data_IF_819910644154
#
_entry.id   IF_819910644154
#
_cell.length_a   1.000
_cell.length_b   1.000
_cell.length_c   1.000
_cell.angle_alpha   90.00
_cell.angle_beta   90.00
_cell.angle_gamma   90.00
#
_symmetry.space_group_name_H-M   'P 1'
#
loop_
_entity.id
_entity.type
_entity.pdbx_description
1 polymer ?
2 non-polymer ?
3 non-polymer ?
4 non-polymer ?
5 water ?
#
# COMPACT_ATOMS: atom_id res chain seq x y z
N UNK A 14 0.11 -25.59 19.12
CA UNK A 14 1.22 -26.07 18.31
C UNK A 14 2.04 -27.03 19.18
N UNK A 15 2.34 -28.23 18.69
CA UNK A 15 3.00 -29.24 19.52
C UNK A 15 4.43 -28.84 19.86
N UNK A 16 4.93 -29.37 20.97
CA UNK A 16 6.28 -29.02 21.38
C UNK A 16 7.31 -29.61 20.41
N UNK A 17 7.05 -30.81 19.88
CA UNK A 17 7.97 -31.38 18.90
C UNK A 17 8.03 -30.52 17.63
N UNK A 18 6.90 -29.92 17.25
CA UNK A 18 6.92 -29.05 16.08
C UNK A 18 7.70 -27.76 16.36
N UNK A 19 7.54 -27.19 17.55
CA UNK A 19 8.31 -25.99 17.89
C UNK A 19 9.80 -26.30 17.85
N UNK A 20 10.19 -27.46 18.40
CA UNK A 20 11.59 -27.92 18.33
C UNK A 20 12.09 -27.96 16.89
N UNK A 21 11.30 -28.54 16.00
CA UNK A 21 11.72 -28.60 14.60
C UNK A 21 11.93 -27.21 14.03
N UNK A 22 11.07 -26.26 14.42
CA UNK A 22 11.26 -24.88 13.96
C UNK A 22 12.57 -24.31 14.49
N UNK A 23 12.86 -24.50 15.78
CA UNK A 23 14.11 -24.01 16.36
C UNK A 23 15.35 -24.63 15.69
N UNK A 24 15.27 -25.89 15.25
CA UNK A 24 16.40 -26.51 14.57
C UNK A 24 16.74 -25.79 13.28
N UNK A 25 15.76 -25.17 12.64
CA UNK A 25 16.02 -24.47 11.37
C UNK A 25 16.60 -23.09 11.62
N UNK A 26 15.95 -22.29 12.45
CA UNK A 26 16.28 -20.87 12.56
C UNK A 26 17.02 -20.51 13.84
N UNK A 27 17.14 -21.43 14.80
CA UNK A 27 17.75 -21.16 16.10
C UNK A 27 16.72 -20.72 17.14
N UNK A 28 16.99 -21.09 18.40
CA UNK A 28 16.03 -20.81 19.46
C UNK A 28 15.69 -19.34 19.67
N UNK A 29 16.61 -18.38 19.53
CA UNK A 29 16.20 -16.97 19.67
C UNK A 29 15.16 -16.53 18.64
N UNK A 30 15.05 -17.23 17.51
CA UNK A 30 14.23 -16.81 16.38
C UNK A 30 12.93 -17.60 16.25
N UNK A 31 12.52 -18.31 17.30
CA UNK A 31 11.20 -18.94 17.41
C UNK A 31 10.59 -18.56 18.75
N UNK A 32 9.37 -18.03 18.76
CA UNK A 32 8.75 -17.73 20.03
C UNK A 32 7.26 -18.07 20.03
N UNK A 33 6.81 -18.69 21.13
CA UNK A 33 5.39 -18.88 21.38
C UNK A 33 4.87 -18.01 22.52
N UNK A 34 5.64 -17.00 22.92
CA UNK A 34 5.21 -16.08 23.96
C UNK A 34 3.99 -15.28 23.53
N UNK A 35 3.00 -15.16 24.42
CA UNK A 35 1.74 -14.55 24.01
C UNK A 35 1.93 -13.09 23.62
N UNK A 36 2.81 -12.35 24.29
CA UNK A 36 2.97 -10.94 23.94
C UNK A 36 3.60 -10.78 22.55
N UNK A 37 4.56 -11.66 22.21
CA UNK A 37 5.17 -11.62 20.88
C UNK A 37 4.14 -11.99 19.82
N UNK A 38 3.36 -13.03 20.08
CA UNK A 38 2.30 -13.43 19.15
C UNK A 38 1.26 -12.34 19.00
N UNK A 39 0.91 -11.66 20.09
CA UNK A 39 -0.09 -10.61 19.99
C UNK A 39 0.43 -9.42 19.19
N UNK A 40 1.72 -9.09 19.29
CA UNK A 40 2.25 -8.00 18.48
C UNK A 40 2.23 -8.34 16.99
N UNK A 41 2.27 -9.63 16.64
CA UNK A 41 2.26 -10.04 15.25
C UNK A 41 0.88 -10.52 14.81
N UNK A 42 -0.15 -10.30 15.61
CA UNK A 42 -1.48 -10.74 15.27
C UNK A 42 -2.36 -9.69 14.64
N UNK A 43 -1.82 -8.51 14.35
CA UNK A 43 -2.64 -7.40 13.90
C UNK A 43 -1.78 -6.47 13.07
N UNK A 44 -2.44 -5.58 12.34
CA UNK A 44 -1.73 -4.55 11.59
C UNK A 44 -2.33 -3.19 11.95
N UNK A 45 -2.28 -2.23 11.03
CA UNK A 45 -2.88 -0.92 11.30
C UNK A 45 -4.38 -0.88 11.06
N UNK A 46 -4.99 -1.99 10.64
CA UNK A 46 -6.43 -2.02 10.42
C UNK A 46 -7.17 -2.19 11.74
N UNK A 47 -8.49 -2.04 11.67
CA UNK A 47 -9.34 -2.26 12.83
C UNK A 47 -9.76 -3.70 12.99
N UNK A 48 -9.28 -4.60 12.11
CA UNK A 48 -9.59 -6.01 12.26
C UNK A 48 -9.03 -6.52 13.58
N UNK A 49 -9.83 -7.30 14.29
CA UNK A 49 -9.47 -7.70 15.65
C UNK A 49 -8.21 -8.55 15.65
N UNK A 50 -7.36 -8.31 16.65
CA UNK A 50 -6.08 -9.01 16.72
C UNK A 50 -6.31 -10.51 16.82
N UNK A 51 -5.67 -11.26 15.92
CA UNK A 51 -5.78 -12.72 15.91
C UNK A 51 -4.38 -13.31 15.94
N UNK A 52 -3.90 -13.70 17.13
CA UNK A 52 -2.49 -14.02 17.30
C UNK A 52 -2.13 -15.35 16.65
N UNK A 53 -1.00 -15.41 15.97
CA UNK A 53 -0.49 -16.69 15.49
C UNK A 53 -0.13 -17.56 16.67
N UNK A 54 0.04 -18.85 16.40
CA UNK A 54 0.50 -19.77 17.44
C UNK A 54 1.99 -19.64 17.73
N UNK A 55 2.75 -19.07 16.79
CA UNK A 55 4.18 -18.90 16.93
C UNK A 55 4.64 -17.83 15.96
N UNK A 56 5.75 -17.18 16.30
CA UNK A 56 6.43 -16.26 15.38
C UNK A 56 7.82 -16.81 15.13
N UNK A 57 8.24 -16.79 13.87
CA UNK A 57 9.51 -17.34 13.43
C UNK A 57 10.22 -16.28 12.59
N UNK A 58 11.53 -16.13 12.81
CA UNK A 58 12.37 -15.16 12.10
C UNK A 58 13.44 -15.93 11.32
N UNK A 59 13.18 -16.32 10.08
CA UNK A 59 14.24 -16.97 9.30
C UNK A 59 15.35 -16.00 8.95
N UNK A 60 16.57 -16.54 8.83
CA UNK A 60 17.76 -15.72 8.62
C UNK A 60 18.26 -15.73 7.17
N UNK A 61 17.73 -16.61 6.31
CA UNK A 61 18.10 -16.62 4.89
C UNK A 61 17.04 -17.42 4.15
N UNK A 62 17.14 -17.42 2.81
CA UNK A 62 16.10 -18.07 2.01
C UNK A 62 16.06 -19.57 2.24
N UNK A 63 17.21 -20.21 2.48
CA UNK A 63 17.15 -21.64 2.77
C UNK A 63 16.29 -21.91 4.00
N UNK A 64 16.38 -21.04 5.00
CA UNK A 64 15.57 -21.24 6.20
C UNK A 64 14.09 -20.97 5.93
N UNK A 65 13.78 -19.97 5.10
CA UNK A 65 12.38 -19.73 4.73
C UNK A 65 11.80 -20.99 4.09
N UNK A 66 12.55 -21.57 3.14
CA UNK A 66 12.10 -22.76 2.44
C UNK A 66 11.84 -23.89 3.42
N UNK A 67 12.76 -24.11 4.36
CA UNK A 67 12.62 -25.22 5.30
C UNK A 67 11.48 -25.00 6.27
N UNK A 68 11.27 -23.75 6.69
CA UNK A 68 10.13 -23.46 7.57
C UNK A 68 8.82 -23.66 6.81
N UNK A 69 8.73 -23.17 5.58
CA UNK A 69 7.53 -23.37 4.79
C UNK A 69 7.23 -24.85 4.60
N UNK A 70 8.23 -25.63 4.20
CA UNK A 70 8.03 -27.05 3.95
C UNK A 70 7.58 -27.77 5.22
N UNK A 71 8.15 -27.40 6.36
CA UNK A 71 7.75 -27.97 7.64
C UNK A 71 6.29 -27.66 7.96
N UNK A 72 5.89 -26.39 7.83
CA UNK A 72 4.51 -26.02 8.12
C UNK A 72 3.55 -26.67 7.14
N UNK A 73 3.88 -26.59 5.84
CA UNK A 73 2.98 -27.07 4.79
C UNK A 73 2.72 -28.56 4.93
N UNK A 74 3.77 -29.34 5.18
CA UNK A 74 3.60 -30.78 5.27
C UNK A 74 2.97 -31.22 6.58
N UNK A 75 2.96 -30.37 7.60
CA UNK A 75 2.33 -30.70 8.86
C UNK A 75 0.92 -30.14 8.94
N UNK A 76 0.45 -29.43 7.92
CA UNK A 76 -0.88 -28.85 7.95
C UNK A 76 -1.00 -27.61 8.81
N UNK A 77 0.06 -26.82 8.92
CA UNK A 77 0.10 -25.64 9.78
C UNK A 77 0.07 -24.39 8.88
N UNK A 78 -0.89 -23.47 9.07
CA UNK A 78 -0.93 -22.27 8.24
C UNK A 78 0.31 -21.40 8.39
N UNK A 79 0.62 -20.67 7.33
CA UNK A 79 1.78 -19.80 7.23
C UNK A 79 1.29 -18.39 6.98
N UNK A 80 1.73 -17.42 7.80
CA UNK A 80 1.37 -16.03 7.57
C UNK A 80 2.65 -15.23 7.37
N UNK A 81 2.97 -14.81 6.14
CA UNK A 81 4.12 -13.92 5.93
C UNK A 81 3.88 -12.57 6.59
N UNK A 82 4.94 -12.02 7.17
CA UNK A 82 4.82 -10.78 7.94
C UNK A 82 6.01 -9.90 7.56
N UNK A 83 5.72 -8.69 7.09
CA UNK A 83 6.80 -7.76 6.79
C UNK A 83 7.00 -6.78 7.91
N UNK A 84 6.56 -5.55 7.70
CA UNK A 84 6.59 -4.53 8.73
C UNK A 84 5.23 -4.31 9.40
N UNK A 85 4.23 -5.10 9.05
CA UNK A 85 2.97 -5.04 9.78
C UNK A 85 2.23 -3.74 9.64
N UNK A 86 2.44 -2.99 8.55
CA UNK A 86 1.77 -1.71 8.35
C UNK A 86 0.55 -1.82 7.43
N UNK A 87 0.15 -3.02 7.04
CA UNK A 87 -1.03 -3.17 6.19
C UNK A 87 -2.29 -2.68 6.88
N UNK A 88 -3.32 -2.43 6.08
CA UNK A 88 -4.55 -1.88 6.62
C UNK A 88 -5.77 -2.73 6.26
N UNK A 89 -5.55 -4.01 5.90
CA UNK A 89 -6.69 -4.87 5.63
C UNK A 89 -6.63 -6.20 6.37
N UNK A 90 -5.84 -6.31 7.42
CA UNK A 90 -5.86 -7.54 8.20
C UNK A 90 -5.10 -8.68 7.56
N UNK A 91 -4.20 -8.39 6.62
CA UNK A 91 -3.43 -9.42 5.95
C UNK A 91 -2.65 -10.33 6.89
N UNK A 92 -2.12 -9.78 8.00
CA UNK A 92 -1.33 -10.62 8.89
C UNK A 92 -2.15 -11.23 10.02
N UNK A 93 -3.45 -10.96 10.10
CA UNK A 93 -4.28 -11.57 11.13
C UNK A 93 -4.32 -13.09 10.96
N UNK A 94 -3.96 -13.82 12.01
CA UNK A 94 -3.88 -15.28 11.90
C UNK A 94 -5.25 -15.91 12.19
N UNK A 95 -6.17 -15.71 11.24
CA UNK A 95 -7.56 -16.10 11.42
C UNK A 95 -7.72 -17.61 11.64
N UNK A 96 -6.76 -18.42 11.21
CA UNK A 96 -6.77 -19.86 11.47
C UNK A 96 -5.59 -20.31 12.33
N UNK A 97 -4.99 -19.41 13.11
CA UNK A 97 -3.75 -19.71 13.81
C UNK A 97 -2.59 -19.97 12.85
N UNK A 98 -1.57 -20.66 13.35
CA UNK A 98 -0.43 -21.06 12.54
C UNK A 98 0.84 -20.32 12.90
N UNK A 99 1.77 -20.30 11.94
CA UNK A 99 3.11 -19.77 12.15
C UNK A 99 3.24 -18.45 11.39
N UNK A 100 3.48 -17.37 12.12
CA UNK A 100 3.76 -16.07 11.52
C UNK A 100 5.25 -16.01 11.20
N UNK A 101 5.59 -15.79 9.93
CA UNK A 101 6.99 -15.74 9.50
C UNK A 101 7.36 -14.28 9.34
N UNK A 102 8.07 -13.74 10.32
CA UNK A 102 8.57 -12.36 10.23
C UNK A 102 9.85 -12.38 9.42
N UNK A 103 9.83 -11.69 8.28
CA UNK A 103 10.89 -11.82 7.29
C UNK A 103 11.98 -10.76 7.41
N UNK A 104 11.92 -9.91 8.42
CA UNK A 104 12.71 -8.67 8.38
C UNK A 104 14.15 -8.84 8.85
N UNK A 105 14.56 -10.02 9.32
CA UNK A 105 15.99 -10.20 9.56
C UNK A 105 16.78 -10.39 8.27
N UNK A 106 16.10 -10.62 7.15
CA UNK A 106 16.76 -10.68 5.85
C UNK A 106 16.66 -9.26 5.32
N UNK A 107 17.70 -8.48 5.57
CA UNK A 107 17.60 -7.03 5.43
C UNK A 107 18.69 -6.47 4.53
N UNK A 108 19.20 -7.26 3.60
CA UNK A 108 20.33 -6.85 2.78
C UNK A 108 19.89 -6.31 1.43
N UNK A 109 20.57 -5.25 0.99
CA UNK A 109 20.50 -4.81 -0.40
C UNK A 109 21.60 -5.57 -1.14
N UNK A 110 21.21 -6.33 -2.15
CA UNK A 110 22.17 -6.96 -3.05
C UNK A 110 22.02 -6.43 -4.47
N UNK A 111 23.07 -6.64 -5.27
CA UNK A 111 23.02 -6.50 -6.73
C UNK A 111 22.59 -5.10 -7.19
N UNK A 112 23.17 -4.06 -6.58
CA UNK A 112 22.89 -2.72 -7.04
C UNK A 112 23.53 -2.51 -8.42
N UNK A 113 22.72 -2.13 -9.40
CA UNK A 113 23.17 -1.99 -10.78
C UNK A 113 22.79 -0.58 -11.21
N UNK A 114 23.60 0.41 -10.83
CA UNK A 114 23.24 1.80 -11.15
C UNK A 114 23.25 2.06 -12.64
N UNK A 115 24.02 1.28 -13.40
CA UNK A 115 24.10 1.47 -14.83
C UNK A 115 22.90 0.88 -15.58
N UNK A 116 22.18 -0.09 -14.97
CA UNK A 116 20.92 -0.64 -15.47
C UNK A 116 19.69 -0.06 -14.79
N UNK A 117 19.88 0.75 -13.75
CA UNK A 117 18.81 1.32 -12.93
C UNK A 117 17.99 0.21 -12.28
N UNK A 118 18.67 -0.67 -11.55
CA UNK A 118 17.96 -1.75 -10.86
C UNK A 118 18.71 -2.13 -9.58
N UNK A 119 17.97 -2.79 -8.69
CA UNK A 119 18.50 -3.20 -7.39
C UNK A 119 17.69 -4.40 -6.91
N UNK A 120 18.29 -5.22 -6.06
CA UNK A 120 17.63 -6.37 -5.45
C UNK A 120 17.62 -6.18 -3.94
N UNK A 121 16.45 -6.28 -3.32
CA UNK A 121 16.32 -6.02 -1.88
C UNK A 121 15.63 -7.21 -1.21
N UNK A 122 16.03 -7.48 0.03
CA UNK A 122 15.37 -8.49 0.87
C UNK A 122 14.25 -7.86 1.69
N UNK A 123 13.42 -8.66 2.38
CA UNK A 123 12.21 -8.09 3.01
C UNK A 123 12.46 -7.07 4.11
N UNK A 124 13.59 -7.14 4.81
CA UNK A 124 13.89 -6.18 5.86
C UNK A 124 14.32 -4.80 5.38
N UNK A 125 14.47 -4.61 4.07
CA UNK A 125 14.82 -3.31 3.50
C UNK A 125 13.54 -2.50 3.31
N UNK A 126 13.49 -1.31 3.90
CA UNK A 126 12.41 -0.36 3.68
C UNK A 126 12.79 0.65 2.60
N UNK A 127 11.78 1.38 2.12
CA UNK A 127 12.04 2.38 1.09
C UNK A 127 13.03 3.43 1.58
N UNK A 128 12.92 3.84 2.84
CA UNK A 128 13.86 4.82 3.38
C UNK A 128 15.27 4.24 3.46
N UNK A 129 15.41 2.97 3.85
CA UNK A 129 16.75 2.39 3.87
C UNK A 129 17.33 2.35 2.46
N UNK A 130 16.51 1.97 1.47
CA UNK A 130 17.02 1.93 0.10
C UNK A 130 17.48 3.30 -0.38
N UNK A 131 16.63 4.32 -0.21
CA UNK A 131 16.98 5.64 -0.72
C UNK A 131 18.16 6.25 0.04
N UNK A 132 18.30 5.95 1.32
CA UNK A 132 19.49 6.34 2.06
C UNK A 132 20.73 5.69 1.47
N UNK A 133 20.67 4.39 1.17
CA UNK A 133 21.82 3.76 0.55
C UNK A 133 22.10 4.33 -0.83
N UNK A 134 21.10 4.91 -1.47
CA UNK A 134 21.25 5.52 -2.79
C UNK A 134 21.58 7.01 -2.75
N UNK A 135 21.69 7.60 -1.57
CA UNK A 135 22.14 8.99 -1.50
C UNK A 135 23.49 9.10 -2.21
N UNK A 136 23.69 10.14 -3.00
CA UNK A 136 24.91 10.40 -3.76
C UNK A 136 24.99 9.63 -5.09
N UNK A 137 23.94 8.88 -5.49
CA UNK A 137 24.03 8.08 -6.71
C UNK A 137 23.30 8.70 -7.90
N UNK A 138 22.46 9.68 -7.66
CA UNK A 138 21.60 10.21 -8.70
C UNK A 138 20.37 9.38 -8.96
N UNK A 139 20.23 8.20 -8.35
CA UNK A 139 19.07 7.34 -8.51
C UNK A 139 18.26 7.32 -7.22
N UNK A 140 16.96 7.01 -7.34
CA UNK A 140 16.10 6.86 -6.16
C UNK A 140 14.97 5.89 -6.50
N UNK A 141 14.33 5.37 -5.44
CA UNK A 141 13.15 4.53 -5.64
C UNK A 141 11.89 5.32 -5.28
N UNK A 142 10.98 5.52 -6.23
CA UNK A 142 9.92 6.52 -6.05
C UNK A 142 8.63 6.09 -5.33
N UNK A 143 8.30 4.81 -5.29
CA UNK A 143 7.00 4.42 -4.77
C UNK A 143 6.97 4.65 -3.26
N UNK A 144 6.08 5.54 -2.79
CA UNK A 144 6.15 6.11 -1.44
C UNK A 144 4.85 5.99 -0.64
N UNK A 145 4.55 4.81 -0.11
CA UNK A 145 3.53 4.73 0.94
C UNK A 145 3.97 5.59 2.13
N UNK A 146 2.99 6.10 2.88
CA UNK A 146 3.34 6.93 4.01
C UNK A 146 4.17 6.22 5.06
N UNK A 147 3.93 4.92 5.24
CA UNK A 147 4.65 4.15 6.24
C UNK A 147 6.03 3.74 5.71
N UNK A 148 6.98 3.55 6.61
CA UNK A 148 8.27 3.01 6.18
C UNK A 148 8.15 1.49 6.14
N UNK A 149 7.57 1.02 5.04
CA UNK A 149 7.19 -0.38 4.91
C UNK A 149 8.29 -1.20 4.25
N UNK A 150 8.29 -2.49 4.55
CA UNK A 150 9.05 -3.48 3.78
C UNK A 150 8.76 -3.34 2.30
N UNK A 151 9.82 -3.29 1.48
CA UNK A 151 9.64 -3.22 0.04
C UNK A 151 9.08 -4.51 -0.52
N UNK A 152 9.42 -5.65 0.10
CA UNK A 152 8.81 -6.90 -0.35
C UNK A 152 7.36 -6.97 0.07
N UNK A 153 7.03 -6.38 1.24
CA UNK A 153 5.63 -6.25 1.62
C UNK A 153 4.85 -5.36 0.67
N UNK A 154 5.46 -4.25 0.24
CA UNK A 154 4.84 -3.43 -0.80
C UNK A 154 4.65 -4.20 -2.10
N UNK A 155 5.61 -5.05 -2.46
CA UNK A 155 5.41 -5.90 -3.64
C UNK A 155 4.23 -6.85 -3.40
N UNK A 156 4.13 -7.41 -2.19
CA UNK A 156 3.03 -8.34 -1.88
C UNK A 156 1.66 -7.67 -1.92
N UNK A 157 1.54 -6.42 -1.43
CA UNK A 157 0.23 -5.79 -1.43
C UNK A 157 -0.11 -5.04 -2.72
N UNK A 158 0.85 -4.85 -3.61
CA UNK A 158 0.63 -4.04 -4.80
C UNK A 158 0.57 -2.55 -4.49
N UNK A 159 1.47 -2.07 -3.65
CA UNK A 159 1.37 -0.75 -3.07
C UNK A 159 1.56 0.35 -4.13
N UNK A 160 1.04 1.53 -3.83
CA UNK A 160 1.44 2.68 -4.63
C UNK A 160 1.74 3.83 -3.68
N UNK A 161 1.56 5.06 -4.12
CA UNK A 161 1.96 6.19 -3.30
C UNK A 161 1.74 7.48 -4.04
N UNK A 162 2.16 8.60 -3.42
CA UNK A 162 1.91 9.90 -4.04
C UNK A 162 2.71 10.06 -5.34
N UNK A 163 3.87 9.42 -5.45
CA UNK A 163 4.68 9.53 -6.65
C UNK A 163 4.16 8.67 -7.80
N UNK A 164 3.18 7.80 -7.56
CA UNK A 164 2.82 6.80 -8.58
C UNK A 164 2.27 7.45 -9.85
N UNK A 165 1.62 8.60 -9.72
CA UNK A 165 1.00 9.25 -10.87
C UNK A 165 2.04 9.51 -11.97
N UNK A 166 3.28 9.80 -11.59
CA UNK A 166 4.38 9.99 -12.55
C UNK A 166 5.29 8.77 -12.67
N UNK A 167 5.63 8.12 -11.56
CA UNK A 167 6.67 7.11 -11.57
C UNK A 167 6.15 5.68 -11.49
N UNK A 168 4.84 5.48 -11.42
CA UNK A 168 4.25 4.16 -11.40
C UNK A 168 4.11 3.56 -10.01
N UNK A 169 3.35 2.47 -9.94
CA UNK A 169 3.09 1.72 -8.72
C UNK A 169 4.19 0.69 -8.52
N UNK A 170 4.09 -0.12 -7.47
CA UNK A 170 4.96 -1.29 -7.36
C UNK A 170 4.85 -2.21 -8.58
N UNK A 171 3.64 -2.46 -9.07
CA UNK A 171 3.51 -3.31 -10.26
C UNK A 171 4.34 -2.78 -11.43
N UNK A 172 4.35 -1.45 -11.61
CA UNK A 172 5.14 -0.83 -12.67
C UNK A 172 6.64 -0.97 -12.45
N UNK A 173 7.09 -1.15 -11.21
CA UNK A 173 8.50 -1.03 -10.87
C UNK A 173 9.13 -2.32 -10.36
N UNK A 174 8.39 -3.41 -10.31
CA UNK A 174 8.93 -4.72 -9.93
C UNK A 174 9.36 -5.45 -11.19
N UNK A 175 10.63 -5.84 -11.26
CA UNK A 175 11.22 -6.46 -12.44
C UNK A 175 11.24 -7.98 -12.29
N UNK A 176 11.38 -8.45 -11.06
CA UNK A 176 11.63 -9.87 -10.79
C UNK A 176 11.33 -10.09 -9.31
N UNK A 177 10.95 -11.32 -8.97
CA UNK A 177 10.67 -11.70 -7.61
C UNK A 177 11.30 -13.05 -7.32
N UNK A 178 11.87 -13.18 -6.12
CA UNK A 178 12.26 -14.47 -5.57
C UNK A 178 11.17 -14.88 -4.60
N UNK A 179 10.55 -16.04 -4.83
CA UNK A 179 9.37 -16.47 -4.07
C UNK A 179 9.60 -17.88 -3.55
N UNK A 180 9.40 -18.07 -2.25
CA UNK A 180 9.31 -19.40 -1.66
C UNK A 180 7.84 -19.83 -1.76
N UNK A 181 7.59 -20.84 -2.60
CA UNK A 181 6.23 -21.34 -2.78
C UNK A 181 5.76 -22.05 -1.51
N UNK A 182 4.44 -22.26 -1.34
CA UNK A 182 3.96 -22.76 -0.04
C UNK A 182 4.62 -24.05 0.43
N UNK A 183 5.00 -24.96 -0.47
CA UNK A 183 5.63 -26.20 -0.05
C UNK A 183 7.15 -26.10 0.07
N UNK A 184 7.72 -24.89 -0.06
CA UNK A 184 9.15 -24.69 0.11
C UNK A 184 9.98 -24.56 -1.16
N UNK A 185 9.40 -24.85 -2.32
CA UNK A 185 10.14 -24.74 -3.58
C UNK A 185 10.49 -23.29 -3.86
N UNK A 186 11.66 -23.06 -4.48
CA UNK A 186 12.11 -21.69 -4.74
C UNK A 186 11.82 -21.34 -6.20
N UNK A 187 11.13 -20.23 -6.41
CA UNK A 187 10.81 -19.74 -7.75
C UNK A 187 11.37 -18.34 -7.94
N UNK A 188 12.15 -18.15 -8.98
CA UNK A 188 12.51 -16.81 -9.43
C UNK A 188 11.59 -16.50 -10.60
N UNK A 189 10.69 -15.55 -10.41
CA UNK A 189 9.52 -15.46 -11.29
C UNK A 189 9.91 -15.13 -12.73
N UNK A 190 10.97 -14.35 -12.94
CA UNK A 190 11.46 -14.08 -14.29
C UNK A 190 12.78 -14.77 -14.58
N UNK A 191 13.20 -15.72 -13.72
CA UNK A 191 14.47 -16.40 -13.88
C UNK A 191 15.51 -15.85 -12.93
N UNK A 192 16.35 -16.70 -12.36
CA UNK A 192 17.32 -16.24 -11.37
C UNK A 192 18.31 -15.26 -11.99
N UNK A 193 18.47 -14.11 -11.32
CA UNK A 193 19.42 -13.08 -11.72
C UNK A 193 19.01 -12.23 -12.90
N UNK A 194 17.81 -12.44 -13.45
CA UNK A 194 17.41 -11.73 -14.65
C UNK A 194 16.84 -10.34 -14.32
N UNK A 195 17.12 -9.38 -15.19
CA UNK A 195 16.54 -8.04 -15.09
C UNK A 195 16.67 -7.39 -16.45
N UNK A 196 15.61 -6.75 -16.92
CA UNK A 196 15.56 -6.27 -18.30
C UNK A 196 14.40 -5.28 -18.33
N UNK A 197 14.30 -4.45 -19.36
CA UNK A 197 13.13 -3.61 -19.38
C UNK A 197 11.85 -4.22 -19.97
N UNK A 198 11.93 -5.26 -20.78
CA UNK A 198 10.70 -5.86 -21.25
C UNK A 198 11.00 -7.27 -21.72
N UNK A 199 9.96 -8.08 -21.73
CA UNK A 199 10.03 -9.45 -22.19
C UNK A 199 8.67 -9.93 -22.68
N UNK A 200 8.71 -10.85 -23.65
CA UNK A 200 7.54 -11.61 -24.05
C UNK A 200 7.71 -13.12 -23.80
N UNK A 201 8.62 -13.51 -22.90
CA UNK A 201 9.02 -14.91 -22.77
C UNK A 201 8.06 -15.68 -21.84
N UNK A 202 7.20 -16.49 -22.44
CA UNK A 202 6.31 -17.33 -21.65
C UNK A 202 5.16 -16.54 -21.02
N UNK A 203 4.65 -17.03 -19.89
CA UNK A 203 3.63 -16.29 -19.13
C UNK A 203 4.29 -15.40 -18.08
N UNK A 204 3.67 -14.26 -17.80
CA UNK A 204 4.26 -13.32 -16.85
C UNK A 204 3.99 -13.74 -15.41
N UNK A 205 4.92 -14.52 -14.85
CA UNK A 205 4.76 -14.98 -13.46
C UNK A 205 4.97 -13.86 -12.45
N UNK A 206 5.84 -12.89 -12.78
CA UNK A 206 6.10 -11.81 -11.82
C UNK A 206 4.82 -11.08 -11.46
N UNK A 207 4.02 -10.72 -12.47
CA UNK A 207 2.79 -9.98 -12.21
C UNK A 207 1.75 -10.73 -11.40
N UNK A 208 1.77 -12.07 -11.43
CA UNK A 208 0.86 -12.86 -10.61
C UNK A 208 1.15 -12.71 -9.13
N UNK A 209 2.41 -12.60 -8.77
CA UNK A 209 2.75 -12.55 -7.36
C UNK A 209 2.71 -11.14 -6.78
N UNK A 210 2.85 -10.11 -7.61
CA UNK A 210 2.62 -8.75 -7.14
C UNK A 210 1.15 -8.61 -6.79
N UNK A 211 0.87 -8.08 -5.59
CA UNK A 211 -0.52 -7.98 -5.16
C UNK A 211 -1.15 -9.27 -4.69
N UNK A 212 -0.37 -10.31 -4.38
CA UNK A 212 -0.93 -11.58 -3.93
C UNK A 212 -1.08 -11.67 -2.41
N UNK A 213 -0.52 -10.71 -1.66
CA UNK A 213 -0.76 -10.52 -0.22
C UNK A 213 -0.39 -11.74 0.63
N UNK A 214 0.59 -12.51 0.20
CA UNK A 214 1.02 -13.63 1.03
C UNK A 214 0.20 -14.89 0.87
N UNK A 215 -0.73 -14.94 -0.09
CA UNK A 215 -1.58 -16.11 -0.30
C UNK A 215 -1.06 -17.06 -1.36
N UNK A 216 0.00 -16.69 -2.09
CA UNK A 216 0.54 -17.52 -3.16
C UNK A 216 1.98 -17.95 -2.92
N UNK A 217 2.61 -17.45 -1.87
CA UNK A 217 4.01 -17.70 -1.63
C UNK A 217 4.63 -16.54 -0.89
N UNK A 218 5.90 -16.72 -0.50
CA UNK A 218 6.63 -15.79 0.34
C UNK A 218 7.69 -15.09 -0.52
N UNK A 219 7.60 -13.77 -0.63
CA UNK A 219 8.57 -13.01 -1.42
C UNK A 219 9.82 -12.82 -0.58
N UNK A 220 10.94 -13.41 -1.01
CA UNK A 220 12.18 -13.27 -0.25
C UNK A 220 13.20 -12.32 -0.89
N UNK A 221 12.99 -11.88 -2.13
CA UNK A 221 13.68 -10.69 -2.62
C UNK A 221 12.88 -10.11 -3.77
N UNK A 222 13.09 -8.82 -3.99
CA UNK A 222 12.39 -8.09 -5.05
C UNK A 222 13.44 -7.37 -5.88
N UNK A 223 13.37 -7.51 -7.20
CA UNK A 223 14.21 -6.71 -8.08
C UNK A 223 13.41 -5.50 -8.52
N UNK A 224 13.94 -4.31 -8.23
CA UNK A 224 13.21 -3.05 -8.38
C UNK A 224 13.86 -2.17 -9.44
N UNK A 225 13.01 -1.49 -10.20
CA UNK A 225 13.42 -0.41 -11.09
C UNK A 225 13.73 0.86 -10.30
N UNK A 226 14.90 1.41 -10.55
CA UNK A 226 15.31 2.69 -9.99
C UNK A 226 15.11 3.78 -11.04
N UNK A 227 14.99 5.02 -10.57
CA UNK A 227 14.67 6.14 -11.43
C UNK A 227 15.70 7.24 -11.24
N UNK A 228 15.94 8.06 -12.27
CA UNK A 228 16.86 9.20 -12.10
C UNK A 228 16.25 10.27 -11.20
N UNK A 229 17.09 10.82 -10.32
CA UNK A 229 16.66 11.97 -9.53
C UNK A 229 16.23 13.09 -10.47
N UNK A 230 15.19 13.86 -10.12
CA UNK A 230 14.78 14.97 -10.98
C UNK A 230 15.83 16.06 -11.00
N UNK A 231 15.97 16.72 -12.16
CA UNK A 231 16.87 17.86 -12.27
C UNK A 231 16.54 18.93 -11.24
N UNK A 232 15.29 19.32 -11.17
CA UNK A 232 14.82 20.31 -10.22
C UNK A 232 13.41 19.92 -9.79
N UNK A 233 13.01 20.40 -8.61
CA UNK A 233 11.73 20.10 -8.01
C UNK A 233 11.08 21.37 -7.46
N UNK A 234 9.76 21.50 -7.66
CA UNK A 234 8.97 22.55 -7.04
C UNK A 234 7.70 21.92 -6.47
N UNK A 235 7.38 22.24 -5.22
CA UNK A 235 6.14 21.81 -4.58
C UNK A 235 5.25 23.01 -4.36
N UNK A 236 3.94 22.79 -4.39
CA UNK A 236 3.01 23.90 -4.18
C UNK A 236 1.73 23.38 -3.57
N UNK A 237 0.99 24.30 -2.95
CA UNK A 237 -0.35 24.03 -2.47
C UNK A 237 -1.33 25.03 -3.07
N UNK A 238 -2.58 24.59 -3.19
CA UNK A 238 -3.63 25.43 -3.73
C UNK A 238 -4.93 25.10 -3.03
N UNK A 239 -5.59 26.11 -2.47
CA UNK A 239 -6.82 25.95 -1.71
C UNK A 239 -8.02 26.32 -2.57
N UNK A 240 -9.13 25.65 -2.33
CA UNK A 240 -10.34 25.74 -3.15
C UNK A 240 -11.56 25.99 -2.28
N UNK A 241 -12.63 26.56 -2.85
CA UNK A 241 -13.86 26.76 -2.06
C UNK A 241 -14.64 25.48 -1.85
N UNK A 242 -14.40 24.42 -2.62
CA UNK A 242 -15.22 23.22 -2.52
C UNK A 242 -14.43 22.01 -3.03
N UNK A 243 -14.88 20.84 -2.59
CA UNK A 243 -14.35 19.59 -3.12
C UNK A 243 -14.51 19.55 -4.63
N UNK A 244 -15.68 19.93 -5.11
CA UNK A 244 -15.95 19.93 -6.56
C UNK A 244 -14.90 20.74 -7.31
N UNK A 245 -14.55 21.92 -6.80
CA UNK A 245 -13.58 22.76 -7.49
C UNK A 245 -12.20 22.11 -7.55
N UNK A 246 -11.77 21.52 -6.43
CA UNK A 246 -10.47 20.86 -6.36
C UNK A 246 -10.40 19.66 -7.30
N UNK A 247 -11.48 18.88 -7.37
CA UNK A 247 -11.42 17.64 -8.13
C UNK A 247 -11.64 17.91 -9.62
N UNK A 248 -12.48 18.90 -9.97
CA UNK A 248 -12.54 19.36 -11.35
C UNK A 248 -11.18 19.85 -11.83
N UNK A 249 -10.46 20.58 -10.97
CA UNK A 249 -9.12 21.02 -11.33
C UNK A 249 -8.21 19.83 -11.60
N UNK A 250 -8.28 18.82 -10.72
CA UNK A 250 -7.45 17.64 -10.86
C UNK A 250 -7.68 16.97 -12.21
N UNK A 251 -8.96 16.72 -12.54
CA UNK A 251 -9.28 16.05 -13.80
C UNK A 251 -8.78 16.86 -15.00
N UNK A 252 -8.91 18.19 -14.94
CA UNK A 252 -8.46 19.01 -16.07
C UNK A 252 -6.94 19.09 -16.17
N UNK A 253 -6.23 19.06 -15.04
CA UNK A 253 -4.78 18.95 -15.09
C UNK A 253 -4.38 17.64 -15.77
N UNK A 254 -5.03 16.54 -15.41
CA UNK A 254 -4.74 15.24 -16.03
C UNK A 254 -5.10 15.25 -17.50
N UNK A 255 -6.25 15.85 -17.85
CA UNK A 255 -6.67 15.81 -19.25
C UNK A 255 -5.80 16.70 -20.12
N UNK A 256 -5.21 17.74 -19.53
CA UNK A 256 -4.23 18.58 -20.20
C UNK A 256 -2.85 17.93 -20.28
N UNK A 257 -2.65 16.78 -19.61
CA UNK A 257 -1.40 16.02 -19.66
C UNK A 257 -0.21 16.80 -19.11
N UNK A 258 -0.45 17.59 -18.08
CA UNK A 258 0.66 18.14 -17.30
C UNK A 258 1.33 16.98 -16.57
N UNK A 259 2.62 16.73 -16.78
CA UNK A 259 3.26 15.56 -16.17
C UNK A 259 3.63 15.81 -14.71
N UNK A 260 2.63 16.17 -13.90
CA UNK A 260 2.84 16.39 -12.47
C UNK A 260 3.51 15.18 -11.86
N UNK A 261 4.44 15.44 -10.93
CA UNK A 261 5.07 14.35 -10.21
C UNK A 261 4.21 13.87 -9.05
N UNK A 262 3.42 14.76 -8.46
CA UNK A 262 2.55 14.45 -7.32
C UNK A 262 1.33 15.36 -7.42
N UNK A 263 0.15 14.79 -7.17
CA UNK A 263 -1.07 15.59 -7.05
C UNK A 263 -1.99 14.91 -6.05
N UNK A 264 -2.03 15.46 -4.82
CA UNK A 264 -2.72 14.88 -3.68
C UNK A 264 -3.84 15.80 -3.22
N UNK A 265 -5.00 15.22 -2.95
CA UNK A 265 -6.16 15.95 -2.46
C UNK A 265 -6.30 15.77 -0.96
N UNK A 266 -6.59 16.86 -0.25
CA UNK A 266 -7.00 16.83 1.15
C UNK A 266 -8.30 17.62 1.29
N UNK A 267 -9.31 17.05 1.94
CA UNK A 267 -10.49 17.88 2.16
C UNK A 267 -10.21 18.82 3.34
N UNK A 268 -11.19 19.67 3.67
CA UNK A 268 -10.99 20.63 4.75
C UNK A 268 -10.76 19.94 6.08
N UNK A 269 -11.45 18.82 6.34
CA UNK A 269 -11.23 18.10 7.59
C UNK A 269 -9.80 17.57 7.65
N UNK A 270 -9.34 16.97 6.55
CA UNK A 270 -7.98 16.45 6.50
C UNK A 270 -6.95 17.56 6.60
N UNK A 271 -7.19 18.67 5.91
CA UNK A 271 -6.27 19.82 6.03
C UNK A 271 -6.16 20.30 7.47
N UNK A 272 -7.30 20.46 8.15
CA UNK A 272 -7.26 20.85 9.55
C UNK A 272 -6.48 19.85 10.38
N UNK A 273 -6.77 18.55 10.21
CA UNK A 273 -6.06 17.53 10.97
C UNK A 273 -4.56 17.59 10.75
N UNK A 274 -4.13 17.79 9.49
CA UNK A 274 -2.70 17.83 9.19
C UNK A 274 -2.06 19.09 9.75
N UNK A 275 -2.77 20.23 9.67
CA UNK A 275 -2.33 21.46 10.33
C UNK A 275 -2.02 21.21 11.80
N UNK A 276 -2.92 20.53 12.50
CA UNK A 276 -2.75 20.33 13.94
C UNK A 276 -1.71 19.28 14.26
N UNK A 277 -1.34 18.45 13.30
CA UNK A 277 -0.43 17.34 13.51
C UNK A 277 0.97 17.62 12.99
N UNK A 278 1.21 18.78 12.36
CA UNK A 278 2.47 18.97 11.66
C UNK A 278 3.05 20.37 11.73
N UNK A 279 2.34 21.37 12.25
CA UNK A 279 2.80 22.74 12.13
C UNK A 279 3.01 23.17 10.66
N UNK A 280 2.37 22.51 9.70
CA UNK A 280 1.82 23.27 8.59
C UNK A 280 0.73 24.17 9.15
N UNK A 281 0.39 25.22 8.41
CA UNK A 281 -0.67 26.14 8.83
C UNK A 281 -1.43 26.62 7.60
N UNK A 282 -1.92 25.68 6.79
CA UNK A 282 -2.57 26.02 5.54
C UNK A 282 -4.00 26.48 5.80
N UNK A 283 -4.56 27.28 4.88
CA UNK A 283 -5.99 27.60 4.97
C UNK A 283 -6.81 26.33 5.09
N UNK A 284 -7.75 26.32 6.03
CA UNK A 284 -8.60 25.14 6.22
C UNK A 284 -9.64 25.16 5.11
N UNK A 285 -9.44 24.31 4.12
CA UNK A 285 -10.23 24.27 2.89
C UNK A 285 -9.78 23.03 2.10
N UNK A 286 -10.61 22.55 1.18
CA UNK A 286 -10.14 21.47 0.29
C UNK A 286 -8.95 21.96 -0.53
N UNK A 287 -7.90 21.15 -0.58
CA UNK A 287 -6.57 21.59 -0.98
C UNK A 287 -5.91 20.55 -1.88
N UNK A 288 -5.13 21.02 -2.84
CA UNK A 288 -4.22 20.15 -3.60
C UNK A 288 -2.79 20.44 -3.13
N UNK A 289 -2.06 19.37 -2.80
CA UNK A 289 -0.60 19.43 -2.71
C UNK A 289 -0.05 18.96 -4.05
N UNK A 290 0.83 19.76 -4.64
CA UNK A 290 1.34 19.47 -5.97
C UNK A 290 2.86 19.43 -5.96
N UNK A 291 3.44 18.60 -6.82
CA UNK A 291 4.88 18.63 -7.03
C UNK A 291 5.18 18.46 -8.50
N UNK A 292 6.20 19.19 -8.96
CA UNK A 292 6.62 19.19 -10.35
C UNK A 292 8.10 18.87 -10.40
N UNK A 293 8.48 18.04 -11.38
CA UNK A 293 9.85 17.64 -11.64
C UNK A 293 10.23 18.00 -13.06
N UNK A 294 11.42 18.57 -13.22
CA UNK A 294 11.96 18.80 -14.56
C UNK A 294 13.12 19.78 -14.50
N UNK A 295 13.44 20.33 -15.66
CA UNK A 295 14.38 21.45 -15.70
C UNK A 295 13.65 22.75 -15.39
N UNK A 296 14.42 23.83 -15.22
CA UNK A 296 13.83 25.13 -14.97
C UNK A 296 12.86 25.54 -16.07
N UNK A 297 13.09 25.09 -17.30
CA UNK A 297 12.19 25.42 -18.39
C UNK A 297 10.90 24.62 -18.30
N UNK A 298 11.00 23.30 -18.13
CA UNK A 298 9.80 22.48 -17.92
C UNK A 298 9.01 23.02 -16.72
N UNK A 299 9.70 23.28 -15.61
CA UNK A 299 9.02 23.65 -14.37
C UNK A 299 8.25 24.95 -14.55
N UNK A 300 8.90 25.98 -15.14
CA UNK A 300 8.21 27.23 -15.40
C UNK A 300 6.95 27.01 -16.22
N UNK A 301 7.05 26.22 -17.30
CA UNK A 301 5.92 25.95 -18.17
C UNK A 301 4.82 25.16 -17.46
N UNK A 302 5.20 24.15 -16.68
CA UNK A 302 4.21 23.33 -15.97
C UNK A 302 3.49 24.14 -14.91
N UNK A 303 4.25 24.96 -14.17
CA UNK A 303 3.66 25.79 -13.14
C UNK A 303 2.61 26.73 -13.72
N UNK A 304 2.88 27.29 -14.90
CA UNK A 304 1.95 28.25 -15.49
C UNK A 304 0.70 27.58 -16.04
N UNK A 305 0.84 26.39 -16.65
CA UNK A 305 -0.35 25.70 -17.13
C UNK A 305 -1.22 25.26 -15.96
N UNK A 306 -0.59 24.79 -14.88
CA UNK A 306 -1.36 24.28 -13.74
C UNK A 306 -2.03 25.43 -12.98
N UNK A 307 -1.31 26.52 -12.75
CA UNK A 307 -1.94 27.67 -12.10
C UNK A 307 -3.12 28.19 -12.91
N UNK A 308 -2.99 28.21 -14.25
CA UNK A 308 -4.11 28.63 -15.08
C UNK A 308 -5.33 27.73 -14.87
N UNK A 309 -5.12 26.42 -14.78
CA UNK A 309 -6.25 25.51 -14.64
C UNK A 309 -6.89 25.65 -13.26
N UNK A 310 -6.07 25.67 -12.20
CA UNK A 310 -6.66 25.81 -10.87
C UNK A 310 -7.37 27.16 -10.72
N UNK A 311 -6.76 28.24 -11.23
CA UNK A 311 -7.39 29.56 -11.18
C UNK A 311 -8.80 29.53 -11.78
N UNK A 312 -8.95 28.88 -12.92
CA UNK A 312 -10.23 28.83 -13.62
C UNK A 312 -11.31 28.13 -12.80
N UNK A 313 -10.95 27.26 -11.87
CA UNK A 313 -11.94 26.58 -11.04
C UNK A 313 -12.01 27.16 -9.64
N UNK A 314 -11.48 28.36 -9.44
CA UNK A 314 -11.57 29.03 -8.16
C UNK A 314 -10.45 28.72 -7.20
N UNK A 315 -9.36 28.12 -7.68
CA UNK A 315 -8.23 27.89 -6.80
C UNK A 315 -7.65 29.21 -6.29
N UNK A 316 -7.20 29.21 -5.05
CA UNK A 316 -6.42 30.32 -4.54
C UNK A 316 -5.11 30.43 -5.32
N UNK A 317 -4.37 31.49 -5.05
CA UNK A 317 -3.01 31.57 -5.56
C UNK A 317 -2.19 30.42 -4.98
N UNK A 318 -1.31 29.86 -5.80
CA UNK A 318 -0.35 28.88 -5.30
C UNK A 318 0.44 29.42 -4.13
N UNK A 319 0.87 28.53 -3.26
CA UNK A 319 1.66 28.92 -2.09
C UNK A 319 3.02 28.21 -2.13
N UNK A 324 13.52 23.85 0.37
CA UNK A 324 13.48 22.39 0.30
C UNK A 324 13.08 21.75 1.62
N UNK A 325 13.39 22.43 2.72
CA UNK A 325 12.95 21.95 4.02
C UNK A 325 11.46 22.20 4.25
N UNK A 326 10.85 23.16 3.56
CA UNK A 326 9.40 23.28 3.61
C UNK A 326 8.73 22.22 2.76
N UNK A 327 9.37 21.84 1.65
CA UNK A 327 8.91 20.70 0.86
C UNK A 327 8.88 19.42 1.67
N UNK A 328 9.92 19.19 2.48
CA UNK A 328 9.95 17.98 3.30
C UNK A 328 8.84 17.98 4.34
N UNK A 329 8.56 19.15 4.93
CA UNK A 329 7.49 19.20 5.91
C UNK A 329 6.13 18.99 5.25
N UNK A 330 5.95 19.53 4.05
CA UNK A 330 4.69 19.33 3.33
C UNK A 330 4.41 17.84 3.12
N UNK A 331 5.36 17.12 2.55
CA UNK A 331 5.12 15.71 2.25
C UNK A 331 5.20 14.84 3.51
N UNK A 332 5.96 15.26 4.54
CA UNK A 332 5.89 14.54 5.81
C UNK A 332 4.50 14.63 6.41
N UNK A 333 3.90 15.82 6.37
CA UNK A 333 2.53 15.95 6.86
C UNK A 333 1.57 15.07 6.06
N UNK A 334 1.70 15.07 4.73
CA UNK A 334 0.84 14.21 3.92
C UNK A 334 1.02 12.74 4.29
N UNK A 335 2.28 12.28 4.35
CA UNK A 335 2.54 10.86 4.62
C UNK A 335 2.00 10.44 5.98
N UNK A 336 1.82 11.37 6.91
CA UNK A 336 1.30 11.07 8.23
C UNK A 336 -0.18 11.40 8.37
N UNK A 337 -0.89 11.52 7.25
CA UNK A 337 -2.31 11.87 7.32
C UNK A 337 -3.11 10.87 8.13
N UNK A 338 -2.79 9.58 8.01
CA UNK A 338 -3.46 8.56 8.82
C UNK A 338 -3.36 8.88 10.30
N UNK A 339 -2.16 9.19 10.79
CA UNK A 339 -2.01 9.51 12.20
C UNK A 339 -2.63 10.86 12.53
N UNK A 340 -2.57 11.82 11.60
CA UNK A 340 -3.23 13.09 11.83
C UNK A 340 -4.73 12.90 12.01
N UNK A 341 -5.34 12.01 11.22
CA UNK A 341 -6.77 11.73 11.34
C UNK A 341 -7.08 11.08 12.69
N UNK A 342 -6.29 10.06 13.08
CA UNK A 342 -6.52 9.40 14.36
C UNK A 342 -6.41 10.37 15.54
N UNK A 343 -5.55 11.39 15.41
CA UNK A 343 -5.32 12.30 16.53
C UNK A 343 -6.50 13.25 16.76
N UNK A 344 -7.42 13.38 15.80
CA UNK A 344 -8.63 14.17 16.02
C UNK A 344 -9.44 13.63 17.19
N UNK A 345 -9.36 12.33 17.44
CA UNK A 345 -10.13 11.66 18.49
C UNK A 345 -9.28 10.55 19.09
N UNK A 346 -8.38 10.91 20.02
CA UNK A 346 -7.47 9.90 20.59
C UNK A 346 -8.24 8.76 21.25
N UNK A 347 -7.71 7.56 21.11
CA UNK A 347 -8.42 6.36 21.53
C UNK A 347 -9.26 5.72 20.43
N UNK A 348 -9.46 6.39 19.30
CA UNK A 348 -10.16 5.78 18.18
C UNK A 348 -9.23 4.92 17.35
N UNK A 349 -9.81 3.96 16.65
CA UNK A 349 -9.16 3.30 15.53
C UNK A 349 -9.79 3.83 14.24
N UNK A 350 -9.35 3.29 13.11
CA UNK A 350 -9.86 3.83 11.85
C UNK A 350 -9.92 2.75 10.79
N UNK A 351 -10.85 2.95 9.86
CA UNK A 351 -10.91 2.18 8.63
C UNK A 351 -10.71 3.12 7.45
N UNK A 352 -10.05 2.62 6.42
CA UNK A 352 -9.78 3.43 5.24
C UNK A 352 -10.40 2.77 4.04
N UNK A 353 -11.08 3.55 3.23
CA UNK A 353 -11.48 3.10 1.93
C UNK A 353 -10.35 3.39 0.95
N UNK A 354 -10.51 2.90 -0.29
CA UNK A 354 -9.40 2.97 -1.23
C UNK A 354 -9.88 2.76 -2.66
N UNK A 355 -11.06 3.27 -2.99
CA UNK A 355 -11.58 3.00 -4.32
C UNK A 355 -10.78 3.75 -5.36
N UNK A 356 -10.87 3.28 -6.60
CA UNK A 356 -10.23 3.94 -7.73
C UNK A 356 -11.20 3.84 -8.90
N UNK A 357 -11.48 4.96 -9.55
CA UNK A 357 -12.53 5.02 -10.58
C UNK A 357 -11.91 5.65 -11.83
N UNK A 358 -12.55 5.47 -12.99
CA UNK A 358 -12.15 6.27 -14.17
C UNK A 358 -12.15 7.75 -13.79
N UNK A 359 -11.15 8.49 -14.27
CA UNK A 359 -10.96 9.85 -13.73
C UNK A 359 -12.15 10.74 -14.05
N UNK A 360 -12.86 10.50 -15.16
CA UNK A 360 -14.01 11.35 -15.47
C UNK A 360 -15.13 11.21 -14.46
N UNK A 361 -15.18 10.10 -13.73
CA UNK A 361 -16.18 9.89 -12.69
C UNK A 361 -15.69 10.27 -11.31
N UNK A 362 -14.42 10.67 -11.17
CA UNK A 362 -13.91 11.03 -9.86
C UNK A 362 -14.67 12.19 -9.21
N UNK A 363 -15.01 13.29 -9.92
CA UNK A 363 -15.77 14.37 -9.26
C UNK A 363 -17.06 13.89 -8.63
N UNK A 364 -17.82 13.05 -9.35
CA UNK A 364 -19.08 12.51 -8.81
C UNK A 364 -18.86 11.78 -7.50
N UNK A 365 -17.93 10.82 -7.48
CA UNK A 365 -17.83 9.98 -6.30
C UNK A 365 -17.18 10.71 -5.12
N UNK A 366 -16.20 11.62 -5.34
CA UNK A 366 -15.67 12.36 -4.19
C UNK A 366 -16.67 13.35 -3.61
N UNK A 367 -17.34 14.12 -4.47
CA UNK A 367 -18.37 15.02 -3.95
C UNK A 367 -19.46 14.22 -3.22
N UNK A 368 -19.87 13.10 -3.79
CA UNK A 368 -20.88 12.27 -3.14
C UNK A 368 -20.38 11.75 -1.79
N UNK A 369 -19.14 11.26 -1.73
CA UNK A 369 -18.58 10.76 -0.47
C UNK A 369 -18.53 11.86 0.58
N UNK A 370 -18.09 13.05 0.19
CA UNK A 370 -18.05 14.19 1.12
C UNK A 370 -19.43 14.51 1.66
N UNK A 371 -20.44 14.52 0.79
CA UNK A 371 -21.82 14.77 1.22
C UNK A 371 -22.32 13.68 2.16
N UNK A 372 -21.97 12.42 1.89
CA UNK A 372 -22.42 11.34 2.76
C UNK A 372 -21.71 11.38 4.10
N UNK A 373 -20.41 11.70 4.12
CA UNK A 373 -19.72 11.89 5.40
C UNK A 373 -20.38 12.98 6.22
N UNK A 374 -20.68 14.12 5.58
CA UNK A 374 -21.34 15.22 6.28
C UNK A 374 -22.71 14.81 6.82
N UNK A 375 -23.51 14.17 5.98
CA UNK A 375 -24.89 13.84 6.37
C UNK A 375 -24.93 12.82 7.50
N UNK A 376 -23.90 12.00 7.62
CA UNK A 376 -23.93 10.98 8.65
C UNK A 376 -23.25 11.45 9.92
N UNK A 377 -23.50 10.72 11.00
CA UNK A 377 -22.92 11.01 12.29
C UNK A 377 -21.46 10.59 12.40
N UNK A 378 -20.96 9.88 11.40
CA UNK A 378 -19.56 9.45 11.43
C UNK A 378 -18.62 10.63 11.22
N UNK A 379 -17.43 10.49 11.79
CA UNK A 379 -16.32 11.40 11.55
C UNK A 379 -15.41 10.80 10.50
N UNK A 380 -15.14 11.57 9.46
CA UNK A 380 -14.30 11.09 8.37
C UNK A 380 -13.52 12.21 7.77
N UNK A 381 -12.35 11.87 7.24
CA UNK A 381 -11.52 12.80 6.49
C UNK A 381 -11.20 12.15 5.16
N UNK A 382 -10.91 12.97 4.14
CA UNK A 382 -10.68 12.48 2.79
C UNK A 382 -9.30 12.94 2.35
N UNK A 383 -8.53 12.01 1.78
CA UNK A 383 -7.20 12.31 1.30
C UNK A 383 -6.88 11.33 0.17
N UNK A 384 -6.11 11.75 -0.82
CA UNK A 384 -5.66 10.70 -1.70
C UNK A 384 -5.00 11.09 -3.01
N UNK A 385 -4.63 10.01 -3.71
CA UNK A 385 -3.88 10.00 -4.97
C UNK A 385 -4.86 10.20 -6.11
N UNK A 386 -5.43 11.41 -6.16
CA UNK A 386 -6.48 11.71 -7.12
C UNK A 386 -5.93 11.68 -8.53
N UNK A 387 -4.62 11.81 -8.67
CA UNK A 387 -4.03 11.46 -9.94
C UNK A 387 -4.19 10.02 -10.38
N UNK A 388 -4.49 9.07 -9.46
CA UNK A 388 -4.42 7.62 -9.73
C UNK A 388 -5.79 6.96 -9.60
N UNK A 389 -6.82 7.64 -10.11
CA UNK A 389 -8.21 7.28 -9.92
C UNK A 389 -8.75 7.34 -8.50
N UNK A 390 -7.91 7.68 -7.50
CA UNK A 390 -7.96 7.00 -6.21
C UNK A 390 -8.03 7.98 -5.04
N UNK A 391 -8.69 7.56 -3.95
CA UNK A 391 -8.72 8.39 -2.75
C UNK A 391 -9.07 7.50 -1.57
N UNK A 392 -8.79 8.01 -0.37
CA UNK A 392 -9.10 7.31 0.87
C UNK A 392 -10.09 8.13 1.65
N UNK A 393 -11.12 7.47 2.15
CA UNK A 393 -11.94 8.00 3.20
C UNK A 393 -11.46 7.35 4.50
N UNK A 394 -10.92 8.16 5.40
CA UNK A 394 -10.45 7.68 6.69
C UNK A 394 -11.58 7.88 7.70
N UNK A 395 -12.20 6.78 8.13
CA UNK A 395 -13.36 6.82 9.02
C UNK A 395 -12.93 6.43 10.43
N UNK A 396 -13.31 7.24 11.41
CA UNK A 396 -12.95 6.98 12.81
C UNK A 396 -13.97 6.06 13.47
N UNK A 397 -13.49 5.17 14.35
CA UNK A 397 -14.36 4.22 15.03
C UNK A 397 -13.98 4.15 16.51
N UNK A 398 -14.99 4.15 17.37
CA UNK A 398 -14.77 3.84 18.78
C UNK A 398 -14.54 2.34 18.88
N UNK A 399 -13.38 1.89 19.38
CA UNK A 399 -13.11 0.45 19.44
C UNK A 399 -14.11 -0.34 20.29
N UNK A 400 -14.92 0.32 21.12
CA UNK A 400 -15.87 -0.33 22.01
C UNK A 400 -17.32 -0.03 21.64
N UNK A 401 -17.57 0.46 20.42
CA UNK A 401 -18.91 0.83 19.98
C UNK A 401 -19.23 -0.03 18.76
N UNK A 402 -19.84 -1.20 19.00
CA UNK A 402 -20.08 -2.14 17.91
C UNK A 402 -21.07 -1.59 16.89
N UNK A 403 -22.00 -0.73 17.32
CA UNK A 403 -22.95 -0.12 16.38
C UNK A 403 -22.25 0.83 15.43
N UNK A 404 -21.40 1.73 15.97
CA UNK A 404 -20.59 2.60 15.12
C UNK A 404 -19.73 1.79 14.16
N UNK A 405 -19.20 0.66 14.64
CA UNK A 405 -18.42 -0.22 13.78
C UNK A 405 -19.25 -0.76 12.63
N UNK A 406 -20.50 -1.17 12.91
CA UNK A 406 -21.38 -1.63 11.83
C UNK A 406 -21.62 -0.53 10.81
N UNK A 407 -21.83 0.70 11.29
CA UNK A 407 -22.17 1.79 10.39
C UNK A 407 -20.98 2.21 9.54
N UNK A 408 -19.78 2.25 10.13
CA UNK A 408 -18.56 2.48 9.36
C UNK A 408 -18.37 1.42 8.30
N UNK A 409 -18.59 0.15 8.66
CA UNK A 409 -18.44 -0.91 7.69
C UNK A 409 -19.49 -0.78 6.59
N UNK A 410 -20.72 -0.42 6.96
CA UNK A 410 -21.76 -0.17 5.96
C UNK A 410 -21.37 0.97 5.03
N UNK A 411 -20.83 2.05 5.58
CA UNK A 411 -20.39 3.18 4.75
C UNK A 411 -19.30 2.73 3.78
N UNK A 412 -18.30 2.02 4.27
CA UNK A 412 -17.21 1.57 3.38
C UNK A 412 -17.72 0.67 2.28
N UNK A 413 -18.63 -0.24 2.64
CA UNK A 413 -19.17 -1.18 1.65
C UNK A 413 -19.96 -0.44 0.59
N UNK A 414 -20.70 0.59 0.98
CA UNK A 414 -21.54 1.30 0.01
C UNK A 414 -20.69 2.15 -0.92
N UNK A 415 -19.65 2.78 -0.37
CA UNK A 415 -18.69 3.48 -1.22
C UNK A 415 -18.02 2.54 -2.20
N UNK A 416 -17.65 1.35 -1.74
CA UNK A 416 -17.09 0.34 -2.63
C UNK A 416 -18.03 0.00 -3.77
N UNK A 417 -19.31 -0.29 -3.45
CA UNK A 417 -20.26 -0.62 -4.51
C UNK A 417 -20.46 0.56 -5.46
N UNK A 418 -20.41 1.79 -4.95
CA UNK A 418 -20.59 2.94 -5.82
C UNK A 418 -19.45 3.02 -6.83
N UNK A 419 -18.21 2.85 -6.35
CA UNK A 419 -17.07 2.84 -7.28
C UNK A 419 -17.23 1.73 -8.31
N UNK A 420 -17.74 0.57 -7.89
CA UNK A 420 -17.93 -0.53 -8.84
C UNK A 420 -19.00 -0.19 -9.86
N UNK A 421 -20.08 0.48 -9.42
CA UNK A 421 -21.10 0.93 -10.36
C UNK A 421 -20.52 1.88 -11.40
N UNK A 422 -19.48 2.63 -11.02
CA UNK A 422 -18.86 3.59 -11.92
C UNK A 422 -17.79 2.99 -12.80
N UNK A 423 -17.67 1.65 -12.82
CA UNK A 423 -16.64 1.00 -13.62
C UNK A 423 -15.28 0.93 -12.98
N UNK A 424 -15.16 1.28 -11.69
CA UNK A 424 -13.89 1.31 -11.00
C UNK A 424 -13.56 0.02 -10.26
N UNK A 425 -12.62 0.12 -9.32
CA UNK A 425 -12.18 -1.01 -8.52
C UNK A 425 -12.33 -0.67 -7.04
N UNK A 426 -12.56 -1.72 -6.23
CA UNK A 426 -12.74 -1.50 -4.80
C UNK A 426 -11.44 -1.19 -4.05
N UNK A 427 -10.28 -1.41 -4.67
CA UNK A 427 -9.04 -1.02 -4.02
C UNK A 427 -8.00 -0.67 -5.06
N UNK A 428 -7.49 0.55 -4.97
CA UNK A 428 -6.42 1.01 -5.83
C UNK A 428 -5.03 0.56 -5.41
N UNK A 429 -4.80 0.30 -4.11
CA UNK A 429 -3.44 0.00 -3.67
C UNK A 429 -3.34 -0.80 -2.36
N UNK A 430 -4.30 -0.69 -1.43
CA UNK A 430 -4.16 -1.34 -0.12
C UNK A 430 -4.34 -2.86 -0.19
N UNK A 431 -5.17 -3.35 -1.10
CA UNK A 431 -5.43 -4.77 -1.20
C UNK A 431 -6.76 -5.18 -0.60
N UNK A 432 -6.96 -6.50 -0.50
CA UNK A 432 -8.24 -7.06 -0.11
C UNK A 432 -8.22 -7.54 1.34
N UNK A 433 -7.15 -8.24 1.72
CA UNK A 433 -7.02 -8.88 3.02
C UNK A 433 -8.31 -9.55 3.47
N UNK A 434 -8.78 -9.15 4.65
CA UNK A 434 -10.03 -9.65 5.20
C UNK A 434 -11.21 -8.75 4.88
N UNK A 435 -10.97 -7.47 4.60
CA UNK A 435 -12.05 -6.51 4.57
C UNK A 435 -12.85 -6.43 3.29
N UNK A 436 -12.24 -6.75 2.14
CA UNK A 436 -12.86 -6.45 0.86
C UNK A 436 -13.21 -7.71 0.05
N UNK A 437 -13.37 -8.86 0.72
CA UNK A 437 -13.49 -10.11 -0.02
C UNK A 437 -14.81 -10.20 -0.76
N UNK A 438 -15.89 -9.66 -0.17
CA UNK A 438 -17.17 -9.67 -0.88
C UNK A 438 -17.17 -8.69 -2.04
N UNK A 439 -16.54 -7.51 -1.85
CA UNK A 439 -16.47 -6.54 -2.94
C UNK A 439 -15.69 -7.11 -4.13
N UNK A 440 -14.61 -7.85 -3.86
CA UNK A 440 -13.86 -8.48 -4.93
C UNK A 440 -14.74 -9.41 -5.76
N UNK A 441 -15.54 -10.24 -5.09
CA UNK A 441 -16.45 -11.14 -5.80
C UNK A 441 -17.39 -10.36 -6.72
N UNK A 442 -17.93 -9.25 -6.24
CA UNK A 442 -18.80 -8.42 -7.06
C UNK A 442 -18.03 -7.74 -8.19
N UNK A 443 -16.78 -7.35 -7.93
CA UNK A 443 -15.98 -6.65 -8.93
C UNK A 443 -15.68 -7.53 -10.14
N UNK A 444 -15.31 -8.79 -9.95
CA UNK A 444 -14.88 -9.61 -11.09
C UNK A 444 -15.85 -10.73 -11.46
N UNK A 445 -16.86 -11.00 -10.64
CA UNK A 445 -17.86 -11.97 -11.04
C UNK A 445 -17.41 -13.42 -10.93
N UNK A 446 -18.36 -14.34 -11.17
CA UNK A 446 -18.10 -15.79 -10.96
C UNK A 446 -16.92 -16.37 -11.70
N UNK A 447 -16.74 -16.03 -12.98
CA UNK A 447 -15.64 -16.63 -13.73
C UNK A 447 -14.30 -16.09 -13.24
N UNK A 448 -14.24 -14.79 -12.96
CA UNK A 448 -13.05 -14.21 -12.38
C UNK A 448 -12.69 -14.81 -11.03
N UNK A 449 -13.70 -14.98 -10.16
CA UNK A 449 -13.45 -15.59 -8.86
C UNK A 449 -12.95 -17.02 -9.03
N UNK A 450 -13.63 -17.83 -9.85
CA UNK A 450 -13.18 -19.21 -9.99
C UNK A 450 -11.79 -19.27 -10.59
N UNK A 451 -11.47 -18.37 -11.53
CA UNK A 451 -10.13 -18.35 -12.11
C UNK A 451 -9.08 -18.00 -11.05
N UNK A 452 -9.33 -16.97 -10.24
CA UNK A 452 -8.37 -16.66 -9.19
C UNK A 452 -8.25 -17.81 -8.19
N UNK A 453 -9.36 -18.50 -7.90
CA UNK A 453 -9.29 -19.66 -7.00
C UNK A 453 -8.44 -20.77 -7.59
N UNK A 454 -8.54 -20.99 -8.91
CA UNK A 454 -7.72 -22.02 -9.54
C UNK A 454 -6.23 -21.67 -9.44
N UNK A 455 -5.87 -20.40 -9.56
CA UNK A 455 -4.47 -20.02 -9.40
C UNK A 455 -4.00 -20.26 -7.97
N UNK A 456 -4.83 -19.89 -7.01
CA UNK A 456 -4.53 -20.14 -5.60
C UNK A 456 -4.39 -21.64 -5.33
N UNK A 457 -5.31 -22.44 -5.88
CA UNK A 457 -5.27 -23.87 -5.63
C UNK A 457 -4.04 -24.52 -6.26
N UNK A 458 -3.56 -24.04 -7.42
CA UNK A 458 -2.45 -24.77 -8.02
C UNK A 458 -1.17 -24.47 -7.26
N UNK A 459 -1.04 -23.25 -6.74
CA UNK A 459 0.18 -22.91 -6.03
C UNK A 459 0.11 -23.32 -4.55
N UNK A 460 -1.10 -23.39 -3.96
CA UNK A 460 -1.27 -23.72 -2.55
C UNK A 460 -2.37 -24.78 -2.42
N UNK A 461 -2.09 -26.03 -2.86
CA UNK A 461 -3.15 -27.05 -2.82
C UNK A 461 -3.78 -27.26 -1.45
N UNK A 462 -2.98 -27.23 -0.38
CA UNK A 462 -3.53 -27.46 0.95
C UNK A 462 -4.19 -26.22 1.55
N UNK A 463 -4.09 -25.07 0.90
CA UNK A 463 -4.75 -23.89 1.42
C UNK A 463 -4.16 -23.36 2.71
N UNK A 464 -2.84 -23.54 2.91
CA UNK A 464 -2.14 -23.16 4.13
C UNK A 464 -1.42 -21.82 4.03
N UNK A 465 -1.39 -21.22 2.85
CA UNK A 465 -0.72 -19.94 2.61
C UNK A 465 -1.65 -18.78 2.93
N UNK A 466 -1.48 -18.23 4.13
CA UNK A 466 -2.29 -17.10 4.61
C UNK A 466 -3.78 -17.32 4.34
N UNK A 467 -4.37 -18.37 4.94
CA UNK A 467 -5.77 -18.69 4.63
C UNK A 467 -6.74 -17.61 5.09
N UNK A 468 -7.88 -17.55 4.42
CA UNK A 468 -8.92 -16.60 4.76
C UNK A 468 -8.72 -15.18 4.24
N UNK A 469 -7.71 -14.96 3.41
CA UNK A 469 -7.45 -13.63 2.86
C UNK A 469 -7.69 -13.64 1.36
N UNK A 470 -8.18 -12.49 0.85
CA UNK A 470 -8.36 -12.22 -0.57
C UNK A 470 -9.57 -12.98 -1.12
N UNK A 471 -9.51 -14.31 -1.09
CA UNK A 471 -10.60 -15.16 -1.60
C UNK A 471 -11.37 -15.83 -0.45
X LIG B 1 2.30 -6.40 6.31
X LIG B 1 3.42 -6.97 7.09
X LIG B 1 1.13 -5.76 7.05
X LIG B 1 1.69 -7.45 5.32
X LIG B 1 0.63 -7.09 4.40
X LIG B 1 0.16 -8.29 3.60
X LIG B 1 1.22 -8.72 2.72
X LIG B 1 -0.21 -9.52 4.42
X LIG B 1 -1.20 -10.30 3.77
X LIG B 1 1.12 -10.29 4.50
X LIG B 1 0.91 -11.68 4.74
X LIG B 1 1.70 -10.00 3.12
X LIG B 1 3.16 -9.98 3.05
X LIG B 1 4.01 -9.11 3.67
X LIG B 1 5.28 -9.31 3.38
X LIG B 1 5.25 -10.36 2.49
X LIG B 1 6.26 -11.04 1.77
X LIG B 1 7.57 -10.76 1.87
X LIG B 1 5.88 -12.05 0.97
X LIG B 1 4.58 -12.34 0.85
X LIG B 1 3.54 -11.78 1.45
X LIG B 1 3.95 -10.78 2.26
X LIG B 1 -0.17 1.47 1.28
X LIG B 1 -0.16 1.92 -0.02
X LIG B 1 -0.25 1.15 -0.98
X LIG B 1 -0.03 3.28 -0.28
X LIG B 1 0.08 4.27 0.65
X LIG B 1 0.16 5.44 0.27
X LIG B 1 0.08 3.81 2.02
X LIG B 1 0.19 4.69 3.00
X LIG B 1 0.20 4.24 4.30
X LIG B 1 0.33 5.16 5.34
X LIG B 1 0.33 4.75 6.67
X LIG B 1 0.46 5.77 7.77
X LIG B 1 0.20 3.38 6.97
X LIG B 1 0.19 2.90 8.40
X LIG B 1 0.07 2.46 5.95
X LIG B 1 0.07 2.87 4.61
X LIG B 1 -0.03 1.94 3.54
X LIG B 1 -0.05 2.38 2.24
X LIG B 1 -0.27 0.51 3.82
X LIG B 1 0.99 -0.33 3.95
X LIG B 1 2.10 0.46 4.35
X LIG B 1 1.25 -1.04 2.62
X LIG B 1 0.16 -1.90 2.32
X LIG B 1 2.51 -1.88 2.66
X LIG B 1 2.73 -2.42 1.37
X LIG B 1 2.41 -2.97 3.70
X LIG B 1 3.71 -3.59 3.85
X LIG B 1 4.08 -4.38 5.16
X LIG B 1 5.37 -5.18 4.98
X LIG B 1 4.06 -3.45 6.34
X LIG B 1 2.83 -5.37 5.24
X LIG C 1 -2.42 5.89 -0.15
X LIG D 1 -2.99 5.67 4.27
X LIG D 1 -4.27 4.08 5.72
X LIG D 1 -3.77 4.37 4.33
X LIG D 1 -2.66 5.93 2.81
X LIG D 1 -3.04 3.93 6.61
X LIG D 1 -2.19 7.32 2.45
X LIG D 1 -2.11 7.70 1.25
X LIG D 1 -1.89 8.13 3.39
X LIG D 1 -2.77 5.07 1.98
#
# INVERSE_FOLDING_TARGET
WSHPQFEKGSQGGLSQDFVEALKAVVGSPHVSTASAVREQHGHDESMHRCQPPDAVVWPQNVDQVSRVASLCYNQGVPIIPFGTGTGVEGGVCAVQGGVCINLTHMDQITELNTEDFSVVVEPGVTRKALNTHLRDSGLWFPVDPGADASLCGMAATGASGTNAVRYGTMRDNVINLEVVLPDGRLLHTAGRGRHYRKSAAGYNLTGLFVGSEGTLGIITSTTLRLHPAPEATVAATCAFPSVQAAVDSTVQILQAAVPVARIEFLDDVMMDACNRHSKLNCPVAPTLFLEFHGSQQTLAEQLQRTEAITQDNGGSHFSWAKEAEKRNELWAARHNAWYAALALSPGSKAYSTDVCVPISRLPEILVETKEEIKASKLTGAIVGHVGDGNFHCILLVDPDDAEEQRRVKAFAENLGRRALALGGTCTGEHGIGLGKRQLLQEEVGPVGVETMRQLKNTLDPRGLMNPGKVL
FAD PA O1A O2A O5B C5B C4B O4B C3B O3B C2B O2B C1B N9A C8A N7A C5A C6A N6A N1A C2A N3A C4A N1 C2 O2 N3 C4 O4 C4X N5 C5X C6 C7 C7M C8 C8M C9 C9A N10 C10 C1' C2' O2' C3' O3' C4' O4' C5' O5' P O1P O2P O3P
MN MN
7N5 C3 C5 C4 C2 C6 C1 O1A O1B O2
#
